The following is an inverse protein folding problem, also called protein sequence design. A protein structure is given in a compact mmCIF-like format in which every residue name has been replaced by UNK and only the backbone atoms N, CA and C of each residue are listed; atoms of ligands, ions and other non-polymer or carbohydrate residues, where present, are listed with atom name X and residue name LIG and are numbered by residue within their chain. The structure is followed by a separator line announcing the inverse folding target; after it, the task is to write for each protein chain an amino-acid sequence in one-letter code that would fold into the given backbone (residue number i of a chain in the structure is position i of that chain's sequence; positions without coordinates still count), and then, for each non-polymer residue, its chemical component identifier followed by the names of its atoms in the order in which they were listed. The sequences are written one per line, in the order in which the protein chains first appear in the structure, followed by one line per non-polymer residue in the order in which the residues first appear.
data_IF_933556502691
#
_entry.id   IF_933556502691
#
_cell.length_a   1.000
_cell.length_b   1.000
_cell.length_c   1.000
_cell.angle_alpha   90.00
_cell.angle_beta   90.00
_cell.angle_gamma   90.00
#
_symmetry.space_group_name_H-M   'P 1'
#
loop_
_entity.id
_entity.type
_entity.pdbx_description
1 polymer ?
#
# COMPACT_ATOMS: atom_id res chain seq x y z
N UNK A 1 4.10 49.92 -26.84
CA UNK A 1 2.93 49.30 -26.27
C UNK A 1 3.24 48.37 -25.87
N UNK A 2 2.85 47.99 -24.79
CA UNK A 2 2.64 46.58 -23.57
C UNK A 2 1.77 46.08 -24.40
N UNK A 3 1.74 44.19 -24.81
CA UNK A 3 0.96 43.52 -24.34
C UNK A 3 0.99 42.33 -23.68
N UNK A 4 0.60 41.71 -22.20
CA UNK A 4 0.87 41.30 -21.05
C UNK A 4 -0.32 40.35 -21.37
N UNK A 5 0.56 39.02 -20.52
CA UNK A 5 -0.24 37.82 -20.33
C UNK A 5 -0.57 36.80 -21.05
N UNK A 6 -0.92 35.44 -20.87
CA UNK A 6 -0.58 34.51 -20.03
C UNK A 6 0.02 33.15 -20.26
N UNK A 7 1.03 33.09 -19.39
CA UNK A 7 1.02 31.70 -19.37
C UNK A 7 0.23 30.58 -18.58
N UNK A 8 -0.20 29.41 -18.85
CA UNK A 8 -1.19 28.02 -18.36
C UNK A 8 -1.42 27.73 -19.65
N UNK A 9 -1.57 25.97 -19.56
CA UNK A 9 -1.19 24.85 -18.52
C UNK A 9 -0.55 23.98 -19.54
N UNK A 10 -0.17 23.27 -18.88
CA UNK A 10 0.33 21.63 -19.07
C UNK A 10 -1.28 21.04 -19.51
N UNK A 11 -0.81 20.20 -21.45
CA UNK A 11 -1.96 19.17 -21.30
C UNK A 11 -2.27 18.55 -20.74
N UNK A 12 -3.21 18.19 -19.68
CA UNK A 12 -4.20 17.28 -18.86
C UNK A 12 -4.23 15.84 -19.76
N UNK A 13 -3.35 15.12 -18.71
CA UNK A 13 -3.50 13.88 -19.63
C UNK A 13 -5.11 13.84 -19.22
N UNK A 14 -6.01 14.05 -20.21
CA UNK A 14 -7.46 13.36 -20.50
C UNK A 14 -7.27 11.70 -21.18
N UNK A 15 -6.69 10.99 -20.48
CA UNK A 15 -6.38 9.65 -20.82
C UNK A 15 -7.90 9.32 -20.98
N UNK A 16 -8.51 8.35 -21.83
CA UNK A 16 -9.97 7.90 -21.86
C UNK A 16 -9.79 7.11 -20.42
N UNK A 17 -11.52 7.29 -19.69
CA UNK A 17 -11.77 6.21 -18.47
C UNK A 17 -11.51 4.95 -18.79
N UNK A 18 -10.12 4.61 -18.69
CA UNK A 18 -10.32 3.03 -18.12
C UNK A 18 -10.98 2.29 -17.84
N UNK A 19 -11.90 1.46 -18.26
CA UNK A 19 -12.87 0.45 -17.41
C UNK A 19 -12.72 -0.10 -16.66
N UNK A 20 -11.66 -0.17 -15.66
CA UNK A 20 -11.36 -0.50 -14.17
C UNK A 20 -10.14 0.65 -13.84
N UNK A 21 -10.66 2.22 -13.38
CA UNK A 21 -9.91 2.91 -12.36
C UNK A 21 -10.26 2.37 -10.92
N UNK A 22 -9.31 1.52 -10.31
CA UNK A 22 -9.78 0.82 -8.89
C UNK A 22 -9.43 1.80 -7.88
N UNK A 23 -8.86 2.74 -8.37
CA UNK A 23 -7.90 3.84 -7.49
C UNK A 23 -9.73 4.53 -6.54
N UNK A 24 -10.48 5.15 -7.14
CA UNK A 24 -11.79 5.51 -6.24
C UNK A 24 -12.29 3.98 -5.47
N UNK A 25 -12.54 3.08 -5.90
CA UNK A 25 -12.47 1.92 -4.78
C UNK A 25 -12.19 1.34 -3.95
N UNK A 26 -10.70 1.55 -4.35
CA UNK A 26 -9.77 1.07 -3.37
C UNK A 26 -9.79 2.31 -2.57
N UNK A 27 -9.79 3.80 -2.17
CA UNK A 27 -9.50 4.27 -1.81
C UNK A 27 -10.99 4.64 -0.66
N UNK A 28 -12.02 4.18 -0.87
CA UNK A 28 -13.46 4.02 -0.58
C UNK A 28 -13.19 3.28 0.80
N UNK A 29 -12.59 2.38 0.40
CA UNK A 29 -12.68 1.06 0.97
C UNK A 29 -11.21 1.21 2.37
N UNK A 30 -10.49 2.27 2.22
CA UNK A 30 -8.91 2.16 3.05
C UNK A 30 -9.72 2.86 4.55
N UNK A 31 -8.86 1.98 5.90
CA UNK A 31 -9.10 3.07 7.16
C UNK A 31 -7.75 3.71 7.27
N UNK A 32 -8.03 5.23 7.87
CA UNK A 32 -6.67 6.08 8.02
C UNK A 32 -6.03 5.26 9.44
N UNK A 33 -7.27 5.04 10.15
CA UNK A 33 -6.62 4.04 11.77
C UNK A 33 -6.15 2.44 11.56
N UNK A 34 -6.75 1.97 10.64
CA UNK A 34 -6.19 0.48 10.18
C UNK A 34 -5.81 0.31 9.20
N UNK A 35 -4.84 -0.53 9.35
CA UNK A 35 -4.04 -1.53 7.76
C UNK A 35 -5.06 -2.08 7.13
N UNK A 36 -4.62 -1.90 5.56
CA UNK A 36 -5.95 -1.82 4.53
C UNK A 36 -5.22 -2.86 3.35
N UNK A 37 -5.59 -3.89 2.73
CA UNK A 37 -4.84 -4.69 2.05
C UNK A 37 -5.66 -4.72 0.97
N UNK A 38 -5.35 -4.84 -0.13
CA UNK A 38 -6.20 -5.00 -1.44
C UNK A 38 -5.42 -5.54 -2.79
N UNK A 39 -6.23 -6.13 -3.44
CA UNK A 39 -5.85 -7.22 -4.82
C UNK A 39 -5.44 -6.07 -5.91
N UNK A 40 -3.82 -5.85 -6.44
CA UNK A 40 -3.86 -4.91 -7.59
C UNK A 40 -4.35 -4.47 -8.46
N UNK A 41 -4.91 -6.33 -9.08
CA UNK A 41 -5.16 -6.65 -10.47
C UNK A 41 -7.18 -6.37 -10.38
N UNK A 42 -7.69 -6.68 -9.23
CA UNK A 42 -9.29 -6.32 -9.14
C UNK A 42 -9.72 -5.27 -7.67
N UNK A 43 -8.94 -4.57 -7.05
CA UNK A 43 -9.26 -3.85 -6.24
C UNK A 43 -9.65 -4.52 -5.23
N UNK A 44 -9.97 -5.73 -4.74
CA UNK A 44 -10.77 -6.02 -3.79
C UNK A 44 -9.56 -6.57 -2.76
N UNK A 45 -10.63 -5.78 -1.58
CA UNK A 45 -10.40 -5.99 -0.41
C UNK A 45 -9.60 -7.41 -0.11
N UNK A 46 -8.35 -7.77 0.66
CA UNK A 46 -8.29 -8.87 1.01
C UNK A 46 -8.68 -8.73 3.01
N UNK A 47 -9.50 -10.02 2.89
CA UNK A 47 -10.29 -10.20 4.05
C UNK A 47 -9.86 -11.17 5.08
N UNK A 48 -8.95 -12.03 5.05
CA UNK A 48 -8.83 -13.09 5.52
C UNK A 48 -6.80 -13.65 5.29
N UNK A 49 -6.20 -14.10 6.24
CA UNK A 49 -5.09 -14.49 6.52
C UNK A 49 -4.19 -13.67 7.13
N UNK A 50 -2.65 -14.10 6.49
CA UNK A 50 -1.89 -13.52 7.33
C UNK A 50 -0.98 -12.19 5.71
N UNK A 51 -0.82 -11.39 6.36
CA UNK A 51 -0.18 -10.22 4.86
C UNK A 51 1.16 -10.33 5.54
N UNK A 52 2.80 -10.09 4.58
CA UNK A 52 4.26 -9.62 5.13
C UNK A 52 4.17 -8.54 4.12
N UNK A 53 5.34 -7.81 4.31
CA UNK A 53 6.06 -7.01 2.94
C UNK A 53 6.90 -7.69 3.05
N UNK A 54 7.02 -7.61 1.46
CA UNK A 54 8.23 -8.43 0.20
C UNK A 54 9.60 -7.81 0.45
N UNK A 55 9.53 -6.22 0.96
CA UNK A 55 10.59 -5.72 1.29
C UNK A 55 10.57 -4.32 2.27
N UNK A 56 11.14 -4.21 2.96
CA UNK A 56 11.24 -2.86 3.86
C UNK A 56 11.10 -1.45 3.09
N UNK A 57 11.17 -1.49 2.30
CA UNK A 57 11.17 0.16 1.42
C UNK A 57 9.72 -0.33 0.79
N UNK A 58 8.71 1.27 1.06
CA UNK A 58 7.69 0.71 0.92
C UNK A 58 8.00 1.37 -0.86
N UNK A 59 6.95 1.02 -2.15
CA UNK A 59 6.46 1.16 -3.10
C UNK A 59 6.29 2.69 -3.75
N UNK A 60 5.62 2.94 -2.59
CA UNK A 60 5.26 4.29 -2.10
C UNK A 60 4.77 5.24 -1.00
N UNK A 61 5.53 6.18 -0.78
CA UNK A 61 5.00 7.19 0.24
C UNK A 61 3.95 8.15 0.54
N UNK A 62 3.05 8.70 1.06
CA UNK A 62 2.32 9.43 0.84
C UNK A 62 2.04 10.42 2.34
N UNK A 63 1.82 11.53 2.56
CA UNK A 63 1.61 11.94 3.35
C UNK A 63 -0.11 12.08 3.36
N UNK A 64 -1.10 12.16 2.76
CA UNK A 64 -2.67 11.46 2.58
C UNK A 64 -2.65 10.29 2.11
N UNK A 65 -3.90 10.13 2.00
CA UNK A 65 -4.51 9.01 1.05
C UNK A 65 -5.53 9.36 0.58
N UNK A 66 -6.17 8.86 -0.64
CA UNK A 66 -6.44 9.58 -1.24
C UNK A 66 -6.75 8.95 -3.35
N UNK A 67 -7.32 9.02 -3.88
CA UNK A 67 -7.57 8.79 -5.13
C UNK A 67 -6.33 8.75 -5.72
N UNK A 68 -5.81 10.11 -5.54
CA UNK A 68 -4.02 9.99 -6.45
C UNK A 68 -3.03 9.14 -6.06
N UNK A 69 -2.85 8.76 -4.50
CA UNK A 69 -2.14 8.22 -4.16
C UNK A 69 -2.13 6.47 -4.12
N UNK A 70 -3.34 6.55 -4.35
CA UNK A 70 -3.43 5.23 -4.42
C UNK A 70 -3.39 4.35 -5.88
N UNK A 71 -3.29 5.72 -6.74
CA UNK A 71 -3.38 5.52 -8.25
C UNK A 71 -1.74 5.36 -8.55
N UNK A 72 -0.75 6.59 -8.52
CA UNK A 72 0.37 6.26 -7.94
C UNK A 72 0.74 4.90 -7.42
N UNK A 73 0.54 4.79 -6.46
CA UNK A 73 0.76 3.37 -6.09
C UNK A 73 0.49 1.94 -6.83
N UNK A 74 -0.56 2.05 -7.05
CA UNK A 74 -0.87 1.23 -8.32
C UNK A 74 0.18 0.83 -9.36
N UNK A 75 -0.14 2.17 -9.86
CA UNK A 75 0.68 2.38 -11.13
C UNK A 75 2.30 1.54 -10.83
N UNK A 76 3.00 2.07 -9.93
CA UNK A 76 4.27 1.72 -9.25
C UNK A 76 3.94 -0.02 -8.74
N UNK A 77 3.21 -0.51 -8.19
CA UNK A 77 3.06 -1.42 -7.73
C UNK A 77 2.81 -2.65 -9.00
N UNK A 78 1.98 -2.43 -9.74
CA UNK A 78 1.57 -3.45 -11.32
C UNK A 78 3.09 -3.14 -12.34
N UNK A 79 3.80 -2.35 -12.16
CA UNK A 79 5.02 -1.95 -13.23
C UNK A 79 6.21 -2.71 -12.03
N UNK A 80 6.25 -3.01 -10.89
CA UNK A 80 7.09 -4.04 -10.07
C UNK A 80 6.79 -5.57 -9.58
N UNK A 81 5.62 -5.51 -10.29
CA UNK A 81 4.78 -7.22 -10.40
C UNK A 81 3.95 -7.62 -8.94
N UNK A 82 3.43 -6.59 -8.40
CA UNK A 82 2.80 -6.75 -6.84
C UNK A 82 1.53 -7.52 -7.19
N UNK A 83 1.34 -8.54 -6.70
CA UNK A 83 0.03 -9.18 -6.64
C UNK A 83 -0.74 -8.74 -5.33
N UNK A 84 -0.39 -8.11 -4.49
CA UNK A 84 -1.27 -7.48 -3.57
C UNK A 84 -0.52 -6.15 -2.77
N UNK A 85 -1.23 -5.25 -2.17
CA UNK A 85 -0.65 -3.95 -1.88
C UNK A 85 -1.29 -3.57 -0.74
N UNK A 86 -0.32 -3.31 0.48
CA UNK A 86 -0.93 -3.23 2.10
C UNK A 86 -0.83 -1.13 2.31
N UNK A 87 -1.75 -0.71 2.34
CA UNK A 87 -1.49 0.68 3.20
C UNK A 87 -1.07 0.26 4.70
N UNK A 88 -0.44 0.61 5.13
CA UNK A 88 0.16 0.88 6.79
C UNK A 88 0.53 2.33 7.02
N UNK A 89 -0.37 2.59 7.83
CA UNK A 89 -0.58 4.13 8.57
C UNK A 89 0.98 4.29 9.15
N UNK A 90 2.11 5.03 9.46
CA UNK A 90 2.95 5.03 9.81
C UNK A 90 2.56 6.32 11.18
N UNK A 91 3.39 5.57 12.67
CA UNK A 91 3.13 6.83 13.76
C UNK A 91 3.42 8.56 13.21
N UNK A 92 4.47 8.41 12.17
CA UNK A 92 5.32 10.02 11.96
C UNK A 92 3.71 10.75 11.13
N UNK A 93 2.37 10.38 10.84
CA UNK A 93 1.61 10.80 9.80
C UNK A 93 1.73 10.44 8.66
N UNK A 94 2.54 9.56 7.91
CA UNK A 94 3.07 9.03 6.61
C UNK A 94 2.44 7.87 6.36
N UNK A 95 1.92 7.48 5.44
CA UNK A 95 0.92 6.15 4.66
C UNK A 95 2.21 5.49 3.87
N UNK A 96 2.55 4.42 3.84
CA UNK A 96 3.29 3.41 3.38
C UNK A 96 2.47 2.84 2.42
N UNK A 97 2.55 2.70 0.97
CA UNK A 97 2.31 1.40 0.25
C UNK A 97 3.40 0.39 -0.02
N UNK A 98 3.01 -0.76 0.64
CA UNK A 98 3.97 -2.21 0.79
C UNK A 98 3.85 -3.03 0.11
N UNK A 99 4.35 -3.46 -1.02
CA UNK A 99 4.57 -4.83 -1.48
C UNK A 99 4.07 -5.66 -0.17
N UNK A 100 3.13 -6.59 -0.66
CA UNK A 100 2.92 -7.71 0.41
C UNK A 100 2.58 -9.16 -0.10
N UNK A 101 3.01 -10.35 0.27
CA UNK A 101 2.37 -11.67 -0.18
C UNK A 101 1.49 -11.64 1.50
N UNK A 102 0.37 -12.33 0.86
CA UNK A 102 -0.36 -13.19 1.67
C UNK A 102 -0.39 -14.91 2.18
N UNK A 103 -0.49 -15.00 3.14
CA UNK A 103 -0.85 -16.71 3.53
C UNK A 103 -1.56 -17.23 4.42
N UNK A 104 -2.32 -18.31 4.35
CA UNK A 104 -3.38 -18.77 5.71
C UNK A 104 -2.23 -19.18 6.46
N UNK A 105 -1.14 -19.33 6.68
CA UNK A 105 -0.63 -19.63 8.10
C UNK A 105 0.32 -18.31 8.87
N UNK A 106 -0.10 -18.11 10.15
CA UNK A 106 0.71 -16.93 10.44
C UNK A 106 2.09 -17.37 10.61
N UNK A 107 2.71 -18.72 11.14
CA UNK A 107 4.07 -18.74 11.00
C UNK A 107 4.73 -18.53 10.11
N UNK A 108 4.52 -18.98 9.07
CA UNK A 108 4.53 -18.64 7.80
C UNK A 108 4.92 -16.45 7.53
N UNK A 109 4.11 -16.54 7.72
CA UNK A 109 3.65 -14.86 7.83
C UNK A 109 4.93 -14.40 9.03
N UNK A 110 5.07 -14.66 10.12
CA UNK A 110 5.89 -14.14 11.40
C UNK A 110 7.99 -14.51 10.74
N UNK A 111 8.00 -15.46 9.90
CA UNK A 111 9.38 -16.08 9.48
C UNK A 111 9.73 -15.01 8.43
N UNK A 112 8.67 -14.98 7.48
CA UNK A 112 8.80 -13.66 6.01
C UNK A 112 9.12 -12.90 6.83
N UNK A 113 8.18 -11.89 7.91
CA UNK A 113 8.79 -11.07 8.22
C UNK A 113 9.80 -10.60 8.81
N UNK A 114 10.21 -11.72 9.27
CA UNK A 114 11.96 -11.44 9.83
C UNK A 114 12.66 -11.46 8.68
N UNK A 115 12.73 -12.38 7.54
CA UNK A 115 13.28 -12.79 6.62
C UNK A 115 13.56 -10.88 5.80
N UNK A 116 12.20 -10.27 5.82
CA UNK A 116 12.92 -9.18 5.13
C UNK A 116 12.65 -7.50 6.00
N UNK A 117 13.64 -8.13 7.14
CA UNK A 117 13.63 -7.18 7.79
C UNK A 117 12.66 -6.00 8.25
N UNK A 118 11.52 -6.32 8.00
CA UNK A 118 9.94 -5.65 8.69
C UNK A 118 10.09 -6.19 10.46
N UNK A 119 8.98 -5.22 10.95
CA UNK A 119 9.18 -5.72 12.33
C UNK A 119 7.93 -6.49 12.52
N UNK A 120 7.05 -6.18 11.31
CA UNK A 120 5.27 -6.39 11.62
C UNK A 120 5.32 -6.94 10.07
N UNK A 121 3.76 -8.00 10.61
CA UNK A 121 2.94 -8.42 10.51
C UNK A 121 1.00 -8.18 9.88
N UNK A 122 0.55 -8.42 9.30
CA UNK A 122 -0.66 -7.66 9.34
C UNK A 122 -1.67 -8.87 9.10
N UNK A 123 -2.44 -9.32 10.04
CA UNK A 123 -4.16 -10.39 10.19
C UNK A 123 -5.08 -9.73 9.41
N UNK A 124 -5.64 -9.94 8.36
CA UNK A 124 -6.48 -9.70 7.22
C UNK A 124 -7.86 -9.78 7.90
N UNK A 125 -7.92 -10.79 8.77
CA UNK A 125 -8.96 -11.11 9.16
C UNK A 125 -9.40 -10.24 11.08
N UNK A 126 -8.65 -9.68 11.48
CA UNK A 126 -8.87 -9.01 12.72
C UNK A 126 -8.51 -7.53 12.25
N UNK A 127 -7.78 -6.86 11.10
CA UNK A 127 -7.88 -6.02 10.36
C UNK A 127 -6.36 -5.70 11.95
N UNK A 128 -5.63 -6.49 12.52
CA UNK A 128 -4.39 -5.83 13.16
C UNK A 128 -3.28 -5.99 12.97
N UNK A 129 -2.35 -5.19 13.31
CA UNK A 129 -0.84 -5.15 12.83
C UNK A 129 -0.62 -6.05 13.97
N UNK A 130 0.47 -6.64 13.68
CA UNK A 130 1.48 -7.08 14.66
C UNK A 130 3.29 -7.12 14.92
N UNK A 131 3.30 -6.54 15.96
CA UNK A 131 5.25 -6.46 16.03
C UNK A 131 5.59 -7.45 16.25
N UNK A 132 6.11 -7.81 15.47
CA UNK A 132 7.31 -9.31 15.61
C UNK A 132 8.34 -8.67 16.52
N UNK A 133 9.04 -9.25 17.51
CA UNK A 133 9.82 -8.98 18.13
C UNK A 133 11.26 -10.50 17.73
N UNK A 134 12.45 -10.27 17.95
CA UNK A 134 13.00 -11.09 17.98
C UNK A 134 13.35 -11.14 19.26
N UNK A 135 12.87 -11.91 20.15
CA UNK A 135 13.61 -12.08 21.32
C UNK A 135 15.55 -12.23 21.48
N UNK A 136 16.36 -11.68 21.04
CA UNK A 136 17.58 -11.75 21.47
C UNK A 136 17.77 -12.24 22.75
N UNK A 137 17.44 -13.05 23.52
CA UNK A 137 18.20 -13.89 24.31
C UNK A 137 19.27 -14.30 23.96
N UNK A 138 20.09 -13.33 24.46
CA UNK A 138 21.73 -13.61 24.14
C UNK A 138 21.85 -15.13 25.16
N UNK A 139 22.44 -15.72 24.13
CA UNK A 139 22.83 -17.31 25.35
C UNK A 139 24.23 -16.94 25.59
#
# INVERSE_FOLDING_TARGET
MAHHIISSAFPTPQDPINPTDLAPVIAEKMSRDNFSIFDVMTGKMVRSGFAFALDADPVYKAKNFGVAEVSIALGLGRRDGAVHMAMYPRFDSFFDFLSVAVTKRREEAIEATFASGFSVYFDATTRRTTTVRHNFADG
#
